data_IF_520241586681
#
_entry.id   IF_520241586681
#
_cell.length_a   1.000
_cell.length_b   1.000
_cell.length_c   1.000
_cell.angle_alpha   90.00
_cell.angle_beta   90.00
_cell.angle_gamma   90.00
#
_symmetry.space_group_name_H-M   'P 1'
#
loop_
_entity.id
_entity.type
_entity.pdbx_description
1 polymer ?
#
# COMPACT_ATOMS: atom_id res chain seq x y z
N UNK A 1 -11.67 -11.53 -19.90
CA UNK A 1 -11.52 -11.17 -18.26
C UNK A 1 -12.56 -12.54 -17.87
N UNK A 2 -11.55 -13.40 -17.01
CA UNK A 2 -12.25 -14.30 -16.63
C UNK A 2 -12.64 -13.85 -14.66
N UNK A 3 -13.72 -14.94 -14.04
CA UNK A 3 -13.99 -14.86 -13.23
C UNK A 3 -12.96 -14.67 -11.64
N UNK A 4 -11.42 -15.20 -12.02
CA UNK A 4 -10.89 -15.27 -11.28
C UNK A 4 -10.00 -13.69 -11.34
N UNK A 5 -9.90 -13.16 -12.29
CA UNK A 5 -9.20 -12.03 -12.41
C UNK A 5 -10.04 -10.86 -11.61
N UNK A 6 -11.75 -10.73 -12.03
CA UNK A 6 -12.49 -10.22 -10.64
C UNK A 6 -12.13 -10.45 -9.28
N UNK A 7 -11.97 -11.23 -8.67
CA UNK A 7 -11.63 -11.66 -7.13
C UNK A 7 -10.25 -11.22 -7.06
N UNK A 8 -9.41 -11.16 -7.74
CA UNK A 8 -7.73 -10.49 -7.74
C UNK A 8 -7.80 -9.05 -7.65
N UNK A 9 -8.60 -8.64 -8.55
CA UNK A 9 -9.07 -7.07 -8.36
C UNK A 9 -9.76 -6.34 -6.82
N UNK A 10 -10.75 -7.28 -6.18
CA UNK A 10 -11.31 -7.45 -5.23
C UNK A 10 -10.64 -7.47 -4.38
N UNK A 11 -9.59 -8.56 -4.02
CA UNK A 11 -8.80 -8.48 -3.19
C UNK A 11 -7.72 -7.38 -3.13
N UNK A 12 -7.38 -6.74 -4.14
CA UNK A 12 -6.50 -5.59 -4.22
C UNK A 12 -6.85 -4.53 -3.36
N UNK A 13 -8.26 -4.38 -3.64
CA UNK A 13 -9.04 -3.45 -3.58
C UNK A 13 -9.14 -3.49 -1.81
N UNK A 14 -8.99 -4.48 -1.18
CA UNK A 14 -10.07 -4.68 0.28
C UNK A 14 -8.85 -4.27 0.79
N UNK A 15 -7.28 -4.86 0.51
CA UNK A 15 -6.30 -5.01 1.08
C UNK A 15 -5.56 -3.36 0.82
N UNK A 16 -6.25 -2.14 -0.56
CA UNK A 16 -5.41 -1.29 -0.86
C UNK A 16 -6.70 -0.18 0.54
N UNK A 17 -7.85 -0.30 0.52
CA UNK A 17 -8.51 -0.01 1.54
C UNK A 17 -7.84 0.33 3.33
N UNK A 18 -7.52 -0.91 3.71
CA UNK A 18 -6.62 -1.26 5.12
C UNK A 18 -5.84 -1.17 5.07
N UNK A 19 -4.85 -0.77 3.91
CA UNK A 19 -3.19 -0.10 4.32
C UNK A 19 -3.50 1.19 4.06
N UNK A 20 -4.88 1.69 3.38
CA UNK A 20 -5.24 3.75 3.44
C UNK A 20 -5.74 3.91 5.13
N UNK A 21 -6.06 2.78 5.44
CA UNK A 21 -6.67 3.03 7.18
C UNK A 21 -5.34 3.04 7.38
N UNK A 22 -4.28 2.19 8.01
CA UNK A 22 -3.20 1.99 8.30
C UNK A 22 -2.43 3.38 8.43
N UNK A 23 -2.12 4.05 6.92
CA UNK A 23 -0.69 4.62 6.99
C UNK A 23 -1.80 6.36 6.82
N UNK A 24 -3.00 6.41 7.20
CA UNK A 24 -3.81 7.86 7.12
C UNK A 24 -3.01 8.62 7.83
N UNK A 25 -2.58 9.79 7.59
CA UNK A 25 -2.86 10.73 7.90
C UNK A 25 -0.82 10.93 8.31
N UNK A 26 -0.26 10.07 7.68
CA UNK A 26 1.34 9.57 7.65
C UNK A 26 1.82 9.51 6.27
N UNK A 27 1.26 8.74 5.41
CA UNK A 27 1.38 8.98 3.91
C UNK A 27 0.23 9.38 3.18
N UNK A 28 0.33 10.31 1.98
CA UNK A 28 -0.70 10.55 0.73
C UNK A 28 -1.23 9.38 0.51
N UNK A 29 -2.34 9.24 0.17
CA UNK A 29 -2.83 8.21 -0.25
C UNK A 29 -2.70 7.27 -1.64
N UNK A 30 -2.47 8.74 -2.70
CA UNK A 30 -2.19 8.89 -3.70
C UNK A 30 -0.69 7.42 -3.77
N UNK A 31 0.39 7.55 -2.64
CA UNK A 31 1.30 7.11 -2.52
C UNK A 31 1.20 5.43 -1.67
N UNK A 32 0.27 5.38 -1.09
CA UNK A 32 -0.27 3.97 -0.59
C UNK A 32 -0.48 3.28 -1.96
N UNK A 33 -1.55 4.23 -2.76
CA UNK A 33 -2.09 3.29 -4.02
C UNK A 33 -1.15 2.83 -4.95
N UNK A 34 -0.04 3.88 -5.38
CA UNK A 34 0.96 3.68 -6.05
C UNK A 34 1.81 2.20 -5.41
N UNK A 35 2.07 2.37 -4.09
CA UNK A 35 2.72 0.74 -3.54
C UNK A 35 2.04 -0.36 -3.38
N UNK A 36 0.45 -0.48 -3.39
CA UNK A 36 0.11 -1.83 -3.89
C UNK A 36 -0.14 -1.69 -5.05
N UNK A 37 -0.50 -1.34 -6.06
CA UNK A 37 -0.57 -1.16 -7.57
C UNK A 37 1.14 -2.00 -7.82
N UNK A 38 1.94 -1.52 -7.27
CA UNK A 38 3.54 -2.05 -7.97
C UNK A 38 3.32 -3.32 -6.90
N UNK A 39 3.03 -3.49 -5.34
CA UNK A 39 3.24 -4.61 -5.33
C UNK A 39 1.98 -6.22 -5.64
N UNK A 40 0.88 -5.61 -6.31
CA UNK A 40 0.18 -6.36 -6.72
C UNK A 40 1.34 -6.93 -8.37
N UNK A 41 1.72 -5.90 -8.87
CA UNK A 41 2.53 -6.69 -9.73
C UNK A 41 3.81 -7.05 -9.84
N UNK A 42 4.40 -6.88 -8.03
CA UNK A 42 5.61 -7.86 -8.22
C UNK A 42 4.97 -9.56 -8.15
N UNK A 43 3.91 -9.56 -6.90
CA UNK A 43 3.03 -10.55 -7.56
C UNK A 43 2.33 -11.70 -8.36
N UNK A 44 2.05 -10.68 -9.64
CA UNK A 44 1.47 -11.67 -10.05
C UNK A 44 2.43 -12.55 -11.17
N UNK A 45 2.01 -13.98 -10.98
CA UNK A 45 2.24 -15.40 -11.31
C UNK A 45 3.27 -15.37 -10.88
N UNK A 46 3.49 -14.98 -9.81
CA UNK A 46 4.68 -15.51 -8.39
C UNK A 46 4.12 -15.82 -6.91
N UNK A 47 2.41 -15.78 -7.02
CA UNK A 47 2.22 -16.77 -5.90
C UNK A 47 0.28 -16.86 -6.37
N UNK A 48 0.03 -18.17 -6.09
CA UNK A 48 -0.97 -18.77 -5.73
C UNK A 48 -2.26 -17.55 -5.60
N UNK A 49 -3.21 -17.53 -6.26
CA UNK A 49 -3.98 -16.94 -5.77
C UNK A 49 -4.78 -16.45 -4.51
N UNK A 50 -5.22 -17.36 -4.06
CA UNK A 50 -5.33 -17.98 -2.67
C UNK A 50 -4.37 -17.02 -1.74
N UNK A 51 -3.01 -16.87 -1.62
CA UNK A 51 -2.52 -16.35 -1.09
C UNK A 51 -1.99 -14.86 -1.45
N UNK A 52 -2.77 -14.64 -2.58
CA UNK A 52 -2.39 -12.96 -2.94
C UNK A 52 -2.85 -11.53 -1.83
N UNK A 53 -3.87 -11.57 -1.42
CA UNK A 53 -4.22 -11.10 -0.05
C UNK A 53 -3.37 -10.57 0.49
N UNK A 54 -2.98 -12.09 1.48
CA UNK A 54 -2.06 -12.44 2.88
C UNK A 54 -0.64 -11.50 2.39
N UNK A 55 -0.07 -12.08 1.05
CA UNK A 55 1.18 -11.52 0.43
C UNK A 55 1.32 -9.90 0.45
N UNK A 56 0.04 -9.68 -0.53
CA UNK A 56 0.29 -7.85 -0.63
C UNK A 56 -0.48 -7.40 0.36
N UNK A 57 -0.77 -7.62 1.56
CA UNK A 57 -0.98 -6.90 2.80
C UNK A 57 0.28 -6.70 3.41
N UNK A 58 1.41 -8.20 2.89
CA UNK A 58 2.73 -8.51 4.19
C UNK A 58 3.95 -7.00 3.77
N UNK A 59 3.56 -7.42 1.79
CA UNK A 59 4.63 -6.73 1.60
C UNK A 59 4.60 -5.24 1.33
N UNK A 60 3.19 -5.15 0.76
CA UNK A 60 2.76 -3.67 0.68
C UNK A 60 2.92 -2.96 2.24
N UNK A 61 2.43 -3.10 3.25
CA UNK A 61 2.86 -2.52 4.67
C UNK A 61 4.37 -2.90 4.67
N UNK A 62 5.09 -3.58 4.45
CA UNK A 62 6.59 -3.57 4.67
C UNK A 62 7.58 -2.34 3.81
N UNK A 63 6.58 -2.05 3.05
CA UNK A 63 7.44 -0.96 1.58
C UNK A 63 6.71 0.30 2.46
N UNK A 64 5.46 0.14 2.55
CA UNK A 64 5.52 1.58 3.12
C UNK A 64 5.52 1.82 4.69
N UNK A 65 5.74 1.13 5.71
CA UNK A 65 7.02 1.33 7.32
C UNK A 65 7.95 1.89 6.34
N UNK A 66 8.53 1.38 5.26
CA UNK A 66 10.33 1.77 4.52
C UNK A 66 9.81 3.30 4.30
N UNK A 67 9.22 3.12 3.40
CA UNK A 67 9.22 4.25 2.95
C UNK A 67 9.12 5.60 4.03
N UNK A 68 7.82 5.58 5.15
CA UNK A 68 7.56 6.17 6.40
C UNK A 68 9.11 6.06 6.93
N UNK A 69 9.80 5.16 7.21
CA UNK A 69 11.53 5.15 7.78
C UNK A 69 12.35 6.28 7.05
N UNK A 70 12.24 6.42 5.62
CA UNK A 70 13.23 7.17 4.86
C UNK A 70 12.72 8.36 4.21
N UNK A 71 11.41 8.59 4.90
CA UNK A 71 10.67 10.60 4.07
C UNK A 71 10.85 11.23 4.99
N UNK A 72 12.14 11.83 4.51
CA UNK A 72 12.54 13.08 5.45
C UNK A 72 11.39 13.85 6.14
N UNK A 73 11.37 13.76 7.27
CA UNK A 73 10.21 14.52 7.87
C UNK A 73 9.86 15.79 7.45
N UNK A 74 8.90 15.81 6.38
CA UNK A 74 8.07 16.77 6.37
C UNK A 74 7.83 17.78 7.10
N UNK A 75 8.58 18.52 7.67
CA UNK A 75 8.20 19.89 8.22
C UNK A 75 7.35 20.22 9.39
N UNK A 76 7.89 19.63 10.43
CA UNK A 76 7.16 20.08 12.14
C UNK A 76 7.46 21.79 12.06
N UNK A 77 6.54 22.96 11.01
CA UNK A 77 6.86 24.03 10.93
C UNK A 77 6.24 24.34 12.37
N UNK A 78 7.74 24.51 12.73
CA UNK A 78 7.34 25.69 14.40
C UNK A 78 7.29 26.98 13.57
N UNK A 79 5.80 27.65 14.49
CA UNK A 79 5.78 29.25 13.95
C UNK A 79 7.06 29.81 14.65
N UNK A 80 7.96 30.63 14.04
CA UNK A 80 8.58 31.66 14.14
C UNK A 80 7.82 33.00 14.94
N UNK A 81 7.66 32.86 16.11
CA UNK A 81 7.07 33.72 16.91
C UNK A 81 8.34 34.99 16.77
N UNK A 82 7.56 36.30 16.36
CA UNK A 82 8.65 37.52 15.86
C UNK A 82 8.28 38.04 16.94
#
# INVERSE_FOLDING_TARGET
MTVRSHRADDVVDEVGVWLAGEFAGRLPASEIDRVVKLTRGDLEGSIAPEELGEMLHRLGRARLQRILQFAPAAQVRIPQAR
#
